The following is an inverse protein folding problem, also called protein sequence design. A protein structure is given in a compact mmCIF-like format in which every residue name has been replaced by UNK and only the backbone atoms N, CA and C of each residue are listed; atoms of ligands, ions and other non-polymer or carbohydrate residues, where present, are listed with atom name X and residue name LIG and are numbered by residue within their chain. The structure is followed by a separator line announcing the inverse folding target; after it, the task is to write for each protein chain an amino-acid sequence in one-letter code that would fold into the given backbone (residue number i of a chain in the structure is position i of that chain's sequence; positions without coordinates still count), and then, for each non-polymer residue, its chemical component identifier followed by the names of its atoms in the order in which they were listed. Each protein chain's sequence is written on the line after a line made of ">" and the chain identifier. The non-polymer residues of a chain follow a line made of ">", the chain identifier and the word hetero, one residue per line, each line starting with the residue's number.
data_IF_018258210889
#
_entry.id   IF_018258210889
#
_cell.length_a   1.000
_cell.length_b   1.000
_cell.length_c   1.000
_cell.angle_alpha   90.00
_cell.angle_beta   90.00
_cell.angle_gamma   90.00
#
_symmetry.space_group_name_H-M   'P 1'
#
loop_
_entity.id
_entity.type
_entity.pdbx_description
1 polymer ?
#
# COMPACT_ATOMS: atom_id res chain seq x y z
N UNK A 1 4.47 -10.50 28.89
CA UNK A 1 5.43 -10.24 27.72
C UNK A 1 4.65 -9.24 27.07
N UNK A 2 5.44 -8.29 26.77
CA UNK A 2 4.96 -7.37 25.91
C UNK A 2 5.27 -7.57 24.78
N UNK A 3 4.33 -7.01 23.47
CA UNK A 3 3.98 -7.20 22.23
C UNK A 3 5.74 -7.39 21.32
N UNK A 4 6.94 -6.49 21.92
CA UNK A 4 8.01 -6.68 21.28
C UNK A 4 8.64 -7.95 21.43
N UNK A 5 8.46 -8.69 22.80
CA UNK A 5 9.17 -10.06 22.83
C UNK A 5 8.60 -10.62 22.17
N UNK A 6 7.25 -11.00 22.39
CA UNK A 6 6.15 -12.04 21.89
C UNK A 6 6.68 -11.56 19.68
N UNK A 7 7.03 -10.67 19.17
CA UNK A 7 7.66 -10.82 17.93
C UNK A 7 8.43 -11.30 17.75
N UNK A 8 9.94 -10.92 18.71
CA UNK A 8 11.41 -11.29 18.38
C UNK A 8 11.30 -13.04 19.17
N UNK A 9 10.62 -13.25 19.76
CA UNK A 9 10.31 -14.74 20.35
C UNK A 9 9.56 -15.94 18.47
N UNK A 10 8.31 -15.08 18.26
CA UNK A 10 7.98 -15.98 17.57
C UNK A 10 8.67 -16.17 15.70
N UNK A 11 9.66 -15.03 16.01
CA UNK A 11 10.80 -15.14 14.81
C UNK A 11 11.96 -15.85 15.23
N UNK A 12 12.07 -15.69 16.35
CA UNK A 12 13.37 -16.69 16.74
C UNK A 12 13.61 -18.00 16.46
N UNK A 13 14.54 -18.58 15.75
CA UNK A 13 15.09 -19.80 15.03
C UNK A 13 14.18 -19.37 13.20
N UNK A 14 13.47 -18.76 13.16
CA UNK A 14 12.87 -18.34 11.71
C UNK A 14 13.88 -18.73 10.71
N UNK A 15 13.92 -19.33 10.00
CA UNK A 15 15.18 -19.17 8.62
C UNK A 15 15.26 -17.64 7.95
N UNK A 16 16.15 -16.67 7.47
CA UNK A 16 16.12 -15.41 6.75
C UNK A 16 14.62 -15.37 5.60
N UNK A 17 14.91 -16.66 4.76
CA UNK A 17 14.54 -16.61 3.41
C UNK A 17 12.53 -16.69 3.82
N UNK A 18 12.55 -17.05 4.81
CA UNK A 18 11.03 -17.64 5.73
C UNK A 18 10.23 -16.46 6.11
N UNK A 19 11.22 -15.84 6.67
CA UNK A 19 10.77 -13.73 7.55
C UNK A 19 10.75 -13.19 5.95
N UNK A 20 11.38 -13.47 4.92
CA UNK A 20 10.92 -12.69 3.87
C UNK A 20 9.84 -12.82 3.28
N UNK A 21 9.85 -14.06 3.08
CA UNK A 21 8.66 -14.55 2.84
C UNK A 21 7.16 -14.18 3.38
N UNK A 22 7.30 -14.25 4.29
CA UNK A 22 6.41 -13.33 5.98
C UNK A 22 6.18 -11.51 5.95
N UNK A 23 7.56 -11.10 5.48
CA UNK A 23 6.96 -9.87 5.27
C UNK A 23 6.53 -9.61 3.52
N UNK A 24 7.02 -10.42 2.84
CA UNK A 24 5.77 -10.27 1.35
C UNK A 24 4.61 -10.15 1.92
N UNK A 25 4.38 -11.68 2.31
CA UNK A 25 2.81 -11.61 2.94
C UNK A 25 1.72 -10.95 3.67
N UNK A 26 2.80 -10.36 4.22
CA UNK A 26 2.03 -8.92 5.27
C UNK A 26 1.89 -7.89 4.52
N UNK A 27 2.69 -7.49 3.45
CA UNK A 27 2.87 -6.73 2.51
C UNK A 27 1.55 -6.69 1.35
N UNK A 28 1.03 -8.10 1.24
CA UNK A 28 -0.23 -8.08 0.43
C UNK A 28 -1.10 -8.11 1.37
N UNK A 29 -1.59 -7.93 2.05
CA UNK A 29 -2.89 -7.89 3.03
C UNK A 29 -3.24 -6.04 3.57
N UNK A 30 -4.17 -5.82 2.79
CA UNK A 30 -4.76 -4.11 3.30
C UNK A 30 -4.37 -4.08 4.83
N UNK A 31 -4.41 -2.61 5.28
CA UNK A 31 -3.81 -2.21 6.19
C UNK A 31 -2.41 -2.70 6.76
N UNK A 32 -2.42 -3.89 6.25
CA UNK A 32 -0.66 -4.15 6.91
C UNK A 32 0.11 -3.42 5.78
N UNK A 33 0.26 -3.65 4.67
CA UNK A 33 1.23 -3.02 3.77
C UNK A 33 2.65 -3.13 3.78
N UNK A 34 2.69 -1.86 3.03
CA UNK A 34 4.52 -2.06 3.11
C UNK A 34 5.30 -0.91 3.94
N UNK A 35 4.11 -0.46 4.65
CA UNK A 35 4.72 0.62 5.66
C UNK A 35 4.48 -0.19 7.57
N UNK A 36 4.27 -1.45 7.34
CA UNK A 36 4.19 -2.39 8.69
C UNK A 36 4.97 -3.30 8.25
N UNK A 37 4.80 -4.03 7.17
CA UNK A 37 5.63 -4.94 6.54
C UNK A 37 7.40 -4.59 6.70
N UNK A 38 7.60 -3.15 6.25
CA UNK A 38 8.81 -2.73 6.53
C UNK A 38 9.19 -2.68 7.79
N UNK A 39 8.15 -1.78 8.48
CA UNK A 39 8.71 -1.79 10.14
C UNK A 39 8.95 -3.12 10.54
N UNK A 40 8.02 -3.98 10.99
CA UNK A 40 8.21 -5.39 11.98
C UNK A 40 9.25 -6.29 11.02
N UNK A 41 9.47 -6.20 9.84
CA UNK A 41 10.69 -6.95 9.26
C UNK A 41 12.28 -6.27 9.96
N UNK A 42 12.36 -5.04 10.22
CA UNK A 42 13.59 -4.27 10.41
C UNK A 42 13.39 -4.31 11.70
N UNK A 43 12.57 -4.11 12.81
CA UNK A 43 12.52 -4.50 14.12
C UNK A 43 12.80 -6.04 14.50
N UNK A 44 12.86 -6.58 13.78
CA UNK A 44 12.67 -8.32 13.71
C UNK A 44 13.80 -8.66 13.16
N UNK A 45 14.72 -8.18 13.02
CA UNK A 45 16.45 -7.89 12.56
C UNK A 45 16.81 -8.34 11.50
N UNK A 46 15.30 -8.16 10.21
CA UNK A 46 16.03 -8.35 9.07
C UNK A 46 16.67 -6.83 8.07
N UNK A 47 17.60 -6.89 7.86
CA UNK A 47 18.26 -5.74 6.91
C UNK A 47 17.27 -4.76 6.45
N UNK A 48 17.08 -3.64 6.76
CA UNK A 48 15.82 -2.73 6.66
C UNK A 48 15.85 -2.59 4.80
N UNK A 49 16.62 -2.82 4.54
CA UNK A 49 16.29 -3.02 2.85
C UNK A 49 15.80 -3.80 2.43
N UNK A 50 15.47 -5.07 2.70
CA UNK A 50 15.21 -6.56 2.60
C UNK A 50 13.80 -6.35 2.88
N UNK A 51 13.47 -5.87 4.12
CA UNK A 51 12.17 -5.73 4.79
C UNK A 51 11.63 -4.94 4.22
N UNK A 52 12.54 -3.43 3.16
CA UNK A 52 11.51 -2.76 2.60
C UNK A 52 11.27 -3.53 1.42
N UNK A 53 12.09 -4.22 0.69
CA UNK A 53 11.88 -4.84 -1.00
C UNK A 53 10.65 -5.54 -0.81
N UNK A 54 10.79 -6.67 0.39
CA UNK A 54 9.50 -7.36 0.68
C UNK A 54 8.78 -7.33 0.53
N UNK A 55 8.25 -6.02 1.95
CA UNK A 55 7.24 -5.49 1.51
C UNK A 55 6.23 -4.69 0.76
N UNK A 56 7.15 -4.41 -0.03
CA UNK A 56 6.98 -2.99 -1.50
C UNK A 56 6.25 -3.86 -2.14
N UNK A 57 7.06 -5.13 -2.74
CA UNK A 57 6.47 -6.39 -3.50
C UNK A 57 5.66 -7.22 -3.37
N UNK A 58 5.08 -7.12 -2.31
CA UNK A 58 3.85 -7.93 -1.59
C UNK A 58 2.79 -6.65 -1.80
N UNK A 59 2.89 -5.60 -1.27
CA UNK A 59 1.88 -4.58 -1.67
C UNK A 59 1.80 -4.16 -3.04
N UNK A 60 2.72 -4.33 -3.77
CA UNK A 60 2.43 -3.94 -5.66
C UNK A 60 1.66 -5.29 -5.64
N UNK A 61 1.73 -5.86 -5.57
CA UNK A 61 0.63 -7.39 -5.59
C UNK A 61 -0.43 -7.03 -5.50
N UNK A 62 -1.12 -6.53 -4.13
CA UNK A 62 -2.50 -6.02 -3.69
C UNK A 62 -2.76 -4.50 -4.40
N UNK A 63 -1.98 -3.61 -4.63
CA UNK A 63 -2.53 -2.63 -5.34
C UNK A 63 -2.43 -2.93 -7.14
N UNK A 64 -1.86 -3.80 -7.73
CA UNK A 64 -2.24 -4.83 -9.00
C UNK A 64 -3.61 -5.32 -8.79
N UNK A 65 -4.04 -6.24 -7.70
CA UNK A 65 -5.35 -7.18 -7.66
C UNK A 65 -6.19 -5.91 -7.49
N UNK A 66 -6.25 -4.45 -6.74
CA UNK A 66 -7.20 -3.67 -5.85
C UNK A 66 -8.02 -2.64 -7.58
N UNK A 67 -6.55 -2.01 -8.26
CA UNK A 67 -6.37 -1.92 -9.21
C UNK A 67 -7.26 -2.77 -10.74
N UNK A 68 -7.18 -3.99 -10.94
CA UNK A 68 -8.02 -4.65 -11.61
C UNK A 68 -8.90 -4.75 -11.37
N UNK A 69 -9.26 -5.02 -10.02
CA UNK A 69 -10.75 -5.19 -9.83
C UNK A 69 -11.32 -3.74 -9.50
N UNK A 70 -11.07 -2.60 -9.34
CA UNK A 70 -11.78 -1.87 -9.54
C UNK A 70 -12.02 -1.08 -11.15
N UNK A 71 -10.98 -1.72 -11.66
CA UNK A 71 -11.45 -1.11 -13.23
C UNK A 71 -12.01 -1.97 -13.94
N UNK A 72 -12.76 -3.25 -13.48
CA UNK A 72 -13.10 -4.46 -13.80
C UNK A 72 -15.00 -3.45 -13.26
N UNK A 73 -15.10 -3.29 -12.19
CA UNK A 73 -16.29 -2.55 -11.22
C UNK A 73 -16.58 -1.25 -12.32
N UNK A 74 -15.93 -0.48 -12.58
CA UNK A 74 -15.70 0.88 -13.40
C UNK A 74 -16.36 0.53 -14.85
N UNK A 75 -15.89 -0.88 -15.45
CA UNK A 75 -16.27 -0.64 -17.09
C UNK A 75 -17.70 -1.89 -16.37
N UNK A 76 -18.06 -2.01 -15.84
CA UNK A 76 -19.14 -2.96 -15.58
C UNK A 76 -20.35 -1.51 -15.12
N UNK A 77 -20.04 -0.30 -14.65
CA UNK A 77 -21.19 0.34 -14.21
C UNK A 77 -21.17 1.52 -15.33
N UNK A 78 -20.20 1.22 -16.48
CA UNK A 78 -20.51 2.19 -17.59
C UNK A 78 -21.28 1.65 -18.67
N UNK A 79 -21.04 0.28 -18.61
CA UNK A 79 -21.93 -0.81 -19.42
C UNK A 79 -23.57 -0.73 -18.96
N UNK A 80 -23.35 -0.57 -17.71
CA UNK A 80 -25.33 -0.43 -17.20
C UNK A 80 -25.66 0.79 -17.00
N UNK A 81 -24.71 2.03 -17.80
CA UNK A 81 -25.46 3.43 -17.58
C UNK A 81 -26.15 3.60 -18.73
N UNK A 82 -27.31 4.26 -18.60
CA UNK A 82 -28.24 4.83 -19.68
C UNK A 82 -27.86 5.76 -20.04
N UNK A 83 -27.29 6.79 -19.52
CA UNK A 83 -26.97 8.07 -20.61
C UNK A 83 -25.23 8.14 -19.66
N UNK A 84 -24.51 8.78 -20.60
CA UNK A 84 -23.17 9.26 -20.71
C UNK A 84 -23.07 10.41 -19.42
N UNK A 85 -21.87 10.38 -18.84
CA UNK A 85 -21.88 11.16 -17.66
C UNK A 85 -21.58 12.64 -18.26
N UNK A 86 -22.55 13.78 -17.70
CA UNK A 86 -22.00 15.35 -18.39
C UNK A 86 -21.52 15.78 -18.12
N UNK A 87 -20.97 16.51 -18.84
CA UNK A 87 -19.98 17.40 -19.52
C UNK A 87 -19.63 18.01 -18.20
N UNK A 88 -20.14 18.51 -16.45
CA UNK A 88 -19.57 19.18 -15.82
C UNK A 88 -19.32 17.97 -14.48
N UNK A 89 -19.73 16.53 -15.06
CA UNK A 89 -19.43 15.41 -14.15
C UNK A 89 -17.82 15.38 -14.72
N UNK A 90 -17.53 15.04 -16.13
CA UNK A 90 -16.21 14.88 -16.65
C UNK A 90 -15.14 15.88 -16.31
N UNK A 91 -15.59 17.03 -16.06
CA UNK A 91 -14.85 18.18 -15.63
C UNK A 91 -14.01 18.19 -14.10
N UNK A 92 -15.19 17.50 -12.98
CA UNK A 92 -14.78 17.67 -11.76
C UNK A 92 -14.19 16.45 -11.78
N UNK A 93 -13.99 15.39 -12.56
CA UNK A 93 -13.23 13.89 -12.24
C UNK A 93 -12.02 14.21 -12.93
N UNK A 94 -11.70 15.06 -14.21
CA UNK A 94 -10.41 15.59 -14.67
C UNK A 94 -9.72 16.61 -13.82
N UNK A 95 -10.48 17.32 -12.91
CA UNK A 95 -9.75 17.81 -11.84
C UNK A 95 -9.15 17.07 -10.51
N UNK A 96 -10.33 16.31 -10.29
CA UNK A 96 -9.56 15.27 -8.81
C UNK A 96 -8.72 14.44 -9.71
N UNK A 97 -8.45 14.02 -10.66
CA UNK A 97 -7.57 13.05 -11.51
C UNK A 97 -6.28 14.11 -11.14
N UNK A 98 -6.39 15.25 -11.15
CA UNK A 98 -5.22 15.98 -11.71
C UNK A 98 -4.61 16.57 -9.97
N UNK A 99 -5.44 16.67 -9.13
CA UNK A 99 -5.26 17.09 -7.96
C UNK A 99 -5.84 16.23 -6.27
N UNK A 100 -6.64 16.24 -6.50
CA UNK A 100 -7.33 14.94 -5.97
C UNK A 100 -6.46 13.60 -6.11
N UNK A 101 -6.22 13.07 -6.95
CA UNK A 101 -5.34 11.85 -7.06
C UNK A 101 -3.94 11.59 -6.07
N UNK A 102 -2.77 12.42 -6.42
CA UNK A 102 -1.90 12.96 -5.78
C UNK A 102 -1.44 13.28 -3.93
N UNK A 103 -2.99 13.98 -3.61
CA UNK A 103 -3.04 14.10 -2.20
C UNK A 103 -3.41 13.31 -1.79
N UNK A 104 -4.78 12.76 -2.03
CA UNK A 104 -5.27 11.15 -1.77
C UNK A 104 -4.15 9.79 -1.31
N UNK A 105 -3.56 9.69 -2.50
CA UNK A 105 -2.85 8.67 -2.32
C UNK A 105 -1.31 8.93 -1.38
N UNK A 106 -1.29 9.98 -0.89
CA UNK A 106 0.35 10.23 -0.36
C UNK A 106 -0.69 10.25 1.01
N UNK A 107 -2.30 10.98 1.11
CA UNK A 107 -1.98 11.15 2.78
C UNK A 107 -3.32 10.23 3.32
N UNK A 108 -4.19 9.21 2.58
CA UNK A 108 -5.13 7.97 2.60
C UNK A 108 -4.11 7.16 3.27
N UNK A 109 -3.11 6.75 3.18
CA UNK A 109 -2.65 5.68 3.97
C UNK A 109 -2.63 5.49 5.66
N UNK A 110 -3.01 7.00 5.91
CA UNK A 110 -3.07 7.51 7.33
C UNK A 110 -4.24 6.90 7.98
N UNK A 111 -5.28 6.92 6.82
CA UNK A 111 -7.09 6.80 7.12
C UNK A 111 -6.99 5.38 6.64
N UNK A 112 -7.28 4.89 5.09
CA UNK A 112 -7.50 3.73 4.45
C UNK A 112 -6.29 3.44 3.57
N UNK A 113 -6.26 1.65 4.11
CA UNK A 113 -5.10 1.05 3.12
C UNK A 113 -5.04 1.37 1.90
N UNK A 114 -4.04 1.49 1.23
CA UNK A 114 -3.56 1.57 -0.10
C UNK A 114 -4.21 1.24 -1.37
N UNK A 115 -3.98 -0.16 -0.96
CA UNK A 115 -5.04 -0.90 -2.22
C UNK A 115 -6.55 -1.14 -2.02
N UNK A 116 -7.17 -0.51 -0.61
CA UNK A 116 -8.05 0.01 -0.91
C UNK A 116 -8.51 1.44 -1.44
N UNK A 117 -7.48 2.28 -1.41
CA UNK A 117 -7.52 3.87 -1.91
C UNK A 117 -7.39 3.81 -3.05
N UNK A 118 -6.88 2.81 -4.03
CA UNK A 118 -6.67 2.66 -5.29
C UNK A 118 -7.96 1.98 -5.93
N UNK A 119 -8.35 1.16 -5.14
CA UNK A 119 -9.63 0.57 -5.69
C UNK A 119 -10.55 1.28 -5.74
N UNK A 120 -11.17 2.33 -4.98
CA UNK A 120 -12.16 3.13 -4.70
C UNK A 120 -11.73 3.98 -5.93
N UNK A 121 -10.11 4.62 -5.61
CA UNK A 121 -10.47 5.70 -7.13
C UNK A 121 -10.51 4.68 -8.30
N UNK A 122 -10.01 3.93 -8.93
CA UNK A 122 -10.23 3.30 -10.04
C UNK A 122 -11.75 3.12 -10.63
N UNK A 123 -12.51 2.73 -9.65
CA UNK A 123 -13.72 2.15 -9.52
C UNK A 123 -14.54 3.04 -9.76
N UNK A 124 -14.35 4.48 -9.26
CA UNK A 124 -15.03 5.90 -9.20
C UNK A 124 -14.40 6.36 -10.89
N UNK A 125 -13.69 5.60 -11.81
CA UNK A 125 -13.14 6.24 -13.14
C UNK A 125 -12.28 7.17 -12.96
N UNK A 126 -11.36 7.42 -12.04
CA UNK A 126 -10.24 8.16 -12.00
C UNK A 126 -9.31 7.69 -12.76
N UNK A 127 -8.22 8.19 -13.36
CA UNK A 127 -7.53 7.68 -14.85
C UNK A 127 -6.55 6.32 -13.64
N UNK A 128 -6.39 5.37 -14.08
CA UNK A 128 -5.66 4.21 -13.72
C UNK A 128 -4.15 4.47 -13.73
N UNK A 129 -3.52 5.24 -14.94
CA UNK A 129 -2.21 4.85 -15.23
C UNK A 129 -1.44 6.08 -13.71
N UNK A 130 -2.69 7.54 -13.87
CA UNK A 130 -2.13 8.36 -12.99
C UNK A 130 -2.34 7.83 -11.16
N UNK A 131 -3.56 6.79 -10.50
CA UNK A 131 -3.78 6.09 -10.19
C UNK A 131 -2.62 5.37 -9.22
N UNK A 132 -2.28 4.42 -10.21
CA UNK A 132 -1.43 3.36 -10.40
C UNK A 132 0.61 4.20 -10.31
N UNK A 133 0.74 5.07 -10.51
CA UNK A 133 2.09 6.16 -10.01
C UNK A 133 1.90 6.68 -8.66
N UNK A 134 0.55 7.23 -8.37
CA UNK A 134 0.85 7.81 -7.24
C UNK A 134 0.69 7.03 -5.88
N UNK A 135 -0.08 5.62 -6.29
CA UNK A 135 -0.12 4.69 -5.21
C UNK A 135 1.44 4.01 -4.97
N UNK A 136 2.05 3.77 -6.17
CA UNK A 136 3.70 3.56 -6.05
C UNK A 136 4.70 4.56 -5.31
N UNK A 137 4.42 5.28 -5.14
CA UNK A 137 4.83 6.59 -4.87
C UNK A 137 4.88 6.59 -3.50
N UNK A 138 3.40 6.58 -3.19
CA UNK A 138 3.25 6.21 -1.60
C UNK A 138 3.58 5.10 -0.98
N UNK A 139 3.23 3.52 -1.57
CA UNK A 139 3.85 2.33 -1.20
C UNK A 139 5.45 2.92 -0.77
N UNK A 140 6.58 2.90 -2.04
CA UNK A 140 7.55 3.48 -1.60
C UNK A 140 7.93 4.30 -0.36
N UNK A 141 6.88 5.83 -0.45
CA UNK A 141 7.37 6.56 0.93
C UNK A 141 6.89 6.46 2.16
N UNK A 142 5.82 5.72 2.50
CA UNK A 142 5.54 5.04 3.79
C UNK A 142 6.84 4.06 4.05
N UNK A 143 6.96 2.89 2.93
CA UNK A 143 7.59 2.04 3.39
C UNK A 143 9.11 2.35 3.89
N UNK A 144 10.11 3.57 2.94
CA UNK A 144 11.12 4.18 3.31
C UNK A 144 10.56 4.74 4.93
N UNK A 145 9.53 5.73 5.08
CA UNK A 145 9.10 6.25 6.21
C UNK A 145 9.08 5.12 7.68
N UNK A 146 8.60 4.08 7.43
CA UNK A 146 8.12 2.87 8.47
C UNK A 146 9.41 2.41 8.54
N UNK A 147 10.29 2.09 7.31
CA UNK A 147 12.27 1.51 8.09
C UNK A 147 12.82 2.40 8.46
N UNK A 148 12.69 3.66 8.43
CA UNK A 148 13.54 4.86 8.86
C UNK A 148 13.33 4.61 10.37
N UNK A 149 11.77 4.86 10.47
CA UNK A 149 11.01 4.66 12.18
C UNK A 149 11.51 2.93 12.95
N UNK A 150 11.52 2.29 12.08
CA UNK A 150 12.41 0.67 12.58
C UNK A 150 13.45 0.90 13.09
N UNK A 151 14.18 1.27 11.66
CA UNK A 151 16.06 2.06 12.39
C UNK A 151 15.99 2.42 13.95
N UNK A 152 15.11 3.45 13.89
CA UNK A 152 15.23 4.52 15.38
C UNK A 152 15.04 4.04 16.36
N UNK A 153 14.14 2.42 16.32
CA UNK A 153 13.52 1.84 17.16
C UNK A 153 14.70 1.10 17.65
N UNK A 154 15.44 0.17 16.85
CA UNK A 154 16.55 -0.38 17.04
C UNK A 154 17.58 -0.54 17.80
N UNK A 155 17.99 1.07 17.40
CA UNK A 155 19.16 2.13 17.63
C UNK A 155 18.64 2.60 19.06
N UNK A 156 17.30 2.31 19.75
CA UNK A 156 17.68 3.10 20.93
C UNK A 156 17.47 2.01 21.75
N UNK A 157 16.98 0.32 21.52
CA UNK A 157 16.47 -0.53 22.22
C UNK A 157 17.96 -1.83 22.17
N UNK A 158 18.95 -1.67 21.08
CA UNK A 158 19.85 -2.50 21.31
C UNK A 158 21.16 -1.87 22.33
#
# INVERSE_FOLDING_TARGET
>A
MDAFAFLTDLFDGVPAALQVLIIFAVGIVPFLESYLGTFLGTITGLHVGVAAGAAIAGNLVALAVAVVLGGKLARRRERNRAEPPSARQQKVLARVDRWGVPVASVLAPSLLAISLTAFIMVSAGLDRRRVVVWQVVAVVLWGALFGALGLGVVSITA
#
